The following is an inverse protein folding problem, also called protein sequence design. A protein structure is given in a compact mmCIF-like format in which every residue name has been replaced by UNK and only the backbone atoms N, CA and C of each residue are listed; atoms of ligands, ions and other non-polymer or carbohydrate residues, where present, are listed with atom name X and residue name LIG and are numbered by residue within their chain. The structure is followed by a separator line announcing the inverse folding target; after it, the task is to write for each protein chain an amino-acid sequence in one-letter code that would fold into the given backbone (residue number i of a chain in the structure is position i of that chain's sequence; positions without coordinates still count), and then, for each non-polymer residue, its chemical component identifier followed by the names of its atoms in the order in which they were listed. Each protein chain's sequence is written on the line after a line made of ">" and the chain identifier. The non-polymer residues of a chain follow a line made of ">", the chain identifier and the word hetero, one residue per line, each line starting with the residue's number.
data_IF_823563828027
#
_entry.id   IF_823563828027
#
_cell.length_a   1.000
_cell.length_b   1.000
_cell.length_c   1.000
_cell.angle_alpha   90.00
_cell.angle_beta   90.00
_cell.angle_gamma   90.00
#
_symmetry.space_group_name_H-M   'P 1'
#
loop_
_entity.id
_entity.type
_entity.pdbx_description
1 polymer ?
#
# COMPACT_ATOMS: atom_id res chain seq x y z
N UNK A 1 1.98 -14.66 -2.81
CA UNK A 1 1.51 -13.42 -2.15
C UNK A 1 2.04 -12.29 -3.58
N UNK A 2 1.05 -11.57 -4.24
CA UNK A 2 1.78 -10.91 -5.18
C UNK A 2 1.77 -9.15 -4.30
N UNK A 3 2.82 -8.56 -5.39
CA UNK A 3 3.00 -6.91 -5.31
C UNK A 3 2.85 -6.47 -6.82
N UNK A 4 2.04 -5.29 -6.42
CA UNK A 4 1.94 -4.62 -7.60
C UNK A 4 2.53 -3.30 -7.32
N UNK A 5 3.71 -2.43 -8.12
CA UNK A 5 3.75 -1.17 -7.43
C UNK A 5 3.24 -0.26 -9.10
N UNK A 6 2.03 0.84 -7.94
CA UNK A 6 1.51 1.69 -9.46
C UNK A 6 2.09 2.92 -9.33
N UNK A 7 1.69 3.77 -10.14
CA UNK A 7 2.20 5.40 -10.60
C UNK A 7 0.73 5.98 -11.22
N UNK A 8 0.37 6.96 -9.88
CA UNK A 8 -0.82 7.39 -10.22
C UNK A 8 -0.71 8.94 -10.77
N UNK A 9 -1.70 9.63 -11.14
CA UNK A 9 -2.29 10.95 -11.07
C UNK A 9 -2.64 10.94 -9.40
N UNK A 10 -2.41 12.39 -8.96
CA UNK A 10 -2.93 12.18 -7.68
C UNK A 10 -4.59 12.92 -7.59
N UNK A 11 -5.65 12.21 -8.48
CA UNK A 11 -6.85 12.32 -8.84
C UNK A 11 -7.42 10.50 -8.83
N UNK A 12 -6.52 9.73 -8.95
CA UNK A 12 -6.87 8.06 -9.11
C UNK A 12 -7.78 7.79 -7.45
N UNK A 13 -8.82 7.57 -7.93
CA UNK A 13 -9.87 6.85 -6.72
C UNK A 13 -9.02 5.68 -6.35
N UNK A 14 -8.95 5.12 -5.32
CA UNK A 14 -8.34 4.22 -4.82
C UNK A 14 -9.43 2.77 -4.32
N UNK A 15 -9.55 2.16 -5.60
CA UNK A 15 -10.22 0.49 -5.11
C UNK A 15 -11.32 0.87 -4.00
N UNK A 16 -12.37 0.70 -4.65
CA UNK A 16 -13.59 0.79 -3.70
C UNK A 16 -13.72 -0.23 -2.64
N UNK A 17 -14.26 -0.22 -1.64
CA UNK A 17 -14.33 -1.48 -0.41
C UNK A 17 -12.88 -1.52 0.12
N UNK A 18 -12.15 -0.64 0.08
CA UNK A 18 -10.79 -0.66 0.74
C UNK A 18 -11.14 0.20 2.47
N UNK A 19 -11.28 -0.37 3.41
CA UNK A 19 -10.94 0.43 4.62
C UNK A 19 -9.96 0.71 5.67
N UNK A 20 -9.37 1.85 6.26
CA UNK A 20 -8.20 2.27 6.88
C UNK A 20 -7.50 0.67 7.88
N UNK A 21 -6.62 0.72 8.17
CA UNK A 21 -5.55 -0.44 8.79
C UNK A 21 -5.06 -0.18 9.23
N UNK A 22 -4.36 -0.19 10.34
CA UNK A 22 -3.61 0.19 11.42
C UNK A 22 -2.28 -0.94 10.94
N UNK A 23 -1.26 -0.40 11.15
CA UNK A 23 0.13 -1.03 10.66
C UNK A 23 1.13 0.17 10.50
N UNK A 24 1.94 -0.27 11.05
CA UNK A 24 3.60 0.97 11.56
C UNK A 24 3.90 0.68 10.32
N UNK A 25 3.80 2.13 9.72
CA UNK A 25 4.31 2.74 8.90
C UNK A 25 5.57 3.76 8.95
N UNK A 26 6.35 3.70 9.89
CA UNK A 26 7.51 4.05 10.33
C UNK A 26 8.88 4.00 8.89
N UNK A 27 9.31 4.69 8.73
CA UNK A 27 10.67 4.43 7.82
C UNK A 27 9.99 4.74 6.31
N UNK A 28 8.57 4.95 6.32
CA UNK A 28 7.96 5.01 5.11
C UNK A 28 7.76 6.90 4.55
N UNK A 29 7.68 7.50 3.74
CA UNK A 29 7.13 8.77 3.43
C UNK A 29 6.19 9.18 4.30
N UNK A 30 6.09 11.02 4.56
CA UNK A 30 5.22 11.60 5.34
C UNK A 30 3.80 11.19 4.25
N UNK A 31 2.77 11.41 4.85
CA UNK A 31 1.26 11.41 4.83
C UNK A 31 0.92 9.85 4.16
N UNK A 32 1.95 8.89 4.54
CA UNK A 32 1.61 7.52 3.66
C UNK A 32 0.20 6.86 4.59
N UNK A 33 -0.37 6.31 3.89
CA UNK A 33 -1.40 5.52 5.16
C UNK A 33 -1.52 4.17 4.15
N UNK A 34 -2.23 3.45 4.67
CA UNK A 34 -2.55 1.84 4.82
C UNK A 34 -4.11 1.32 4.73
N UNK A 35 -4.74 0.85 3.89
CA UNK A 35 -5.92 0.42 3.52
C UNK A 35 -6.21 -1.17 3.40
N UNK A 36 -6.88 -2.06 3.77
CA UNK A 36 -7.10 -3.47 3.14
C UNK A 36 -8.51 -3.61 3.27
N UNK A 37 -9.03 -4.52 2.60
CA UNK A 37 -10.07 -5.46 2.69
C UNK A 37 -10.47 -6.06 3.14
N UNK A 38 -12.44 -5.96 3.66
CA UNK A 38 -12.86 -6.69 4.41
C UNK A 38 -12.31 -8.46 4.88
N UNK A 39 -12.13 -9.17 4.05
CA UNK A 39 -11.45 -9.94 4.30
C UNK A 39 -9.93 -9.90 4.41
N UNK A 40 -9.15 -8.76 4.62
CA UNK A 40 -7.65 -8.89 4.99
C UNK A 40 -7.05 -9.70 3.78
N UNK A 41 -7.79 -10.03 2.32
CA UNK A 41 -7.29 -10.75 1.56
C UNK A 41 -6.24 -9.76 0.29
N UNK A 42 -6.32 -8.32 0.47
CA UNK A 42 -5.26 -7.29 -0.28
C UNK A 42 -5.75 -6.31 0.60
N UNK A 43 -4.30 -5.56 0.40
CA UNK A 43 -3.86 -4.61 1.03
C UNK A 43 -2.68 -3.51 0.27
N UNK A 44 -3.35 -2.02 0.57
CA UNK A 44 -3.07 -1.12 0.09
C UNK A 44 -2.03 0.09 0.90
N UNK A 45 -0.73 0.06 0.35
CA UNK A 45 -0.26 1.36 1.00
C UNK A 45 -0.25 2.24 -0.26
N UNK A 46 -0.24 3.64 0.35
CA UNK A 46 0.30 4.71 -0.44
C UNK A 46 0.66 5.70 0.10
N UNK A 47 1.46 6.61 -0.59
CA UNK A 47 1.77 7.59 -0.42
C UNK A 47 2.20 8.92 -1.63
N UNK A 48 2.14 10.31 -1.46
CA UNK A 48 2.39 11.35 -2.40
C UNK A 48 3.68 11.76 -2.57
N UNK A 49 4.31 11.78 -3.28
CA UNK A 49 5.59 12.84 -4.18
C UNK A 49 5.13 13.67 -4.97
N UNK A 50 6.30 14.49 -5.57
CA UNK A 50 6.19 15.34 -6.52
C UNK A 50 5.45 15.28 -7.68
N UNK A 51 5.11 14.05 -7.80
CA UNK A 51 4.58 13.39 -9.56
C UNK A 51 3.90 12.85 -9.10
N UNK A 52 3.33 12.36 -8.18
CA UNK A 52 1.89 12.00 -7.90
C UNK A 52 1.65 11.25 -6.50
N UNK A 53 0.87 10.21 -6.88
CA UNK A 53 0.36 9.02 -5.77
C UNK A 53 1.24 7.99 -6.05
N UNK A 54 1.91 7.12 -5.49
CA UNK A 54 2.57 5.64 -5.56
C UNK A 54 1.93 5.17 -4.49
N UNK A 55 1.21 3.59 -4.95
CA UNK A 55 0.60 2.78 -4.59
C UNK A 55 1.28 1.40 -4.82
N UNK A 56 1.35 0.76 -3.52
CA UNK A 56 1.49 -0.48 -3.27
C UNK A 56 0.64 -1.53 -2.57
N UNK A 57 0.27 -2.36 -4.16
CA UNK A 57 -0.78 -3.59 -3.70
C UNK A 57 -0.07 -5.00 -3.81
N UNK A 58 -0.72 -5.32 -2.33
CA UNK A 58 -0.74 -6.37 -1.89
C UNK A 58 -1.56 -7.34 -1.63
N UNK A 59 -1.86 -8.54 -2.79
CA UNK A 59 -2.70 -9.77 -2.74
C UNK A 59 -2.51 -10.98 -2.34
N UNK A 60 -2.83 -11.64 -1.47
CA UNK A 60 -2.87 -13.00 -1.44
C UNK A 60 -4.22 -13.83 -2.03
N UNK A 61 -4.35 -14.88 -2.52
CA UNK A 61 -5.47 -15.85 -3.31
C UNK A 61 -5.31 -16.50 -1.80
N UNK A 62 -5.98 -16.44 -0.97
CA UNK A 62 -6.24 -17.47 0.43
C UNK A 62 -6.18 -16.55 2.22
N UNK A 63 -7.01 -17.49 2.53
CA UNK A 63 -7.66 -16.98 4.01
C UNK A 63 -6.23 -16.95 5.06
N UNK A 64 -5.08 -16.58 5.18
CA UNK A 64 -4.11 -16.02 6.02
C UNK A 64 -4.16 -14.49 6.04
N UNK A 65 -5.42 -13.77 6.70
CA UNK A 65 -5.38 -12.54 6.61
C UNK A 65 -4.74 -11.25 7.58
N UNK A 66 -4.06 -12.02 8.69
CA UNK A 66 -3.33 -11.57 9.66
C UNK A 66 -1.99 -10.95 9.52
N UNK A 67 -1.85 -10.66 8.49
CA UNK A 67 -0.06 -10.12 7.67
C UNK A 67 0.20 -9.30 6.44
N UNK A 68 -0.79 -9.17 6.13
CA UNK A 68 -0.77 -8.78 5.02
C UNK A 68 -0.15 -7.11 4.61
N UNK A 69 -0.75 -6.49 5.25
CA UNK A 69 -0.31 -5.30 5.15
C UNK A 69 0.92 -4.54 5.85
N UNK A 70 1.08 -5.54 6.96
CA UNK A 70 2.90 -5.42 7.65
C UNK A 70 3.79 -5.97 6.25
N UNK A 71 3.46 -6.83 5.66
CA UNK A 71 3.96 -7.21 4.47
C UNK A 71 3.97 -6.19 3.72
N UNK A 72 3.07 -5.66 3.05
CA UNK A 72 2.99 -4.58 2.01
C UNK A 72 4.14 -3.59 2.83
N UNK A 73 3.80 -3.32 3.71
CA UNK A 73 4.78 -2.17 4.58
C UNK A 73 5.85 -2.36 4.42
N UNK A 74 6.33 -3.71 4.99
CA UNK A 74 8.18 -3.67 4.48
C UNK A 74 8.47 -3.64 2.81
N UNK A 75 7.42 -4.21 2.04
CA UNK A 75 8.01 -4.00 0.67
C UNK A 75 7.92 -2.65 0.11
N UNK A 76 6.87 -1.80 0.69
CA UNK A 76 7.31 0.01 0.43
C UNK A 76 8.09 0.34 0.66
N UNK A 77 9.09 0.10 2.07
CA UNK A 77 10.00 0.43 3.03
C UNK A 77 11.27 0.38 1.65
N UNK A 78 11.34 -0.78 1.03
CA UNK A 78 12.26 -1.92 0.33
C UNK A 78 12.45 -0.85 -1.20
N UNK A 79 11.24 0.01 -1.42
CA UNK A 79 11.41 0.81 -2.44
C UNK A 79 10.76 1.99 -2.35
N UNK A 80 10.35 2.55 -1.56
CA UNK A 80 10.14 3.97 -1.38
C UNK A 80 11.38 5.04 -1.60
N UNK A 81 12.83 4.64 -1.19
CA UNK A 81 13.81 5.01 -1.47
C UNK A 81 14.17 5.42 -2.71
N UNK A 82 13.72 4.14 -3.61
CA UNK A 82 13.88 3.83 -5.20
C UNK A 82 13.03 4.33 -6.17
N UNK A 83 11.94 4.94 -5.59
CA UNK A 83 10.56 5.76 -6.36
C UNK A 83 11.21 7.21 -6.86
N UNK A 84 11.31 7.15 -8.65
CA UNK A 84 11.66 8.51 -8.20
C UNK A 84 10.53 9.61 -8.09
N UNK A 85 11.20 10.64 -7.68
CA UNK A 85 10.63 11.84 -6.83
C UNK A 85 9.77 12.72 -8.32
#
# INVERSE_FOLDING_TARGET
>A
MRYTLLYASAEVEVVSGLHPYTTDLTGLPAQTNAKTSAEESLCLISWRNSRGVVLVLADQCGANSGNICDLAADFARSVAGKVPL
#
